data_IF_001738699589
#
_entry.id   IF_001738699589
#
_cell.length_a   1.000
_cell.length_b   1.000
_cell.length_c   1.000
_cell.angle_alpha   90.00
_cell.angle_beta   90.00
_cell.angle_gamma   90.00
#
_symmetry.space_group_name_H-M   'P 1'
#
loop_
_entity.id
_entity.type
_entity.pdbx_description
1 polymer ?
#
# COMPACT_ATOMS: atom_id res chain seq x y z
N UNK A 1 -28.91 41.61 10.32
CA UNK A 1 -28.58 40.46 9.14
C UNK A 1 -27.20 40.50 9.07
N UNK A 2 -26.34 40.08 9.34
CA UNK A 2 -24.69 40.42 8.72
C UNK A 2 -24.50 39.43 7.94
N UNK A 3 -24.17 39.87 6.75
CA UNK A 3 -22.92 39.46 5.67
C UNK A 3 -22.01 38.58 5.97
N UNK A 4 -22.20 37.88 6.46
CA UNK A 4 -20.80 36.74 6.52
C UNK A 4 -20.24 36.61 5.05
N UNK A 5 -18.96 37.49 5.31
CA UNK A 5 -17.78 37.60 4.78
C UNK A 5 -17.54 36.39 3.83
N UNK A 6 -17.45 36.49 2.77
CA UNK A 6 -17.23 35.51 1.98
C UNK A 6 -16.06 34.92 1.84
N UNK A 7 -15.62 34.14 2.00
CA UNK A 7 -13.66 34.16 1.65
C UNK A 7 -13.40 33.90 0.45
N UNK A 8 -12.18 34.58 -0.52
CA UNK A 8 -12.25 34.44 -1.29
C UNK A 8 -11.95 33.61 -2.21
N UNK A 9 -12.57 33.17 -3.42
CA UNK A 9 -11.82 32.35 -4.04
C UNK A 9 -10.19 31.83 -4.16
N UNK A 10 -9.86 32.62 -4.35
CA UNK A 10 -8.48 32.99 -4.34
C UNK A 10 -7.98 32.14 -2.95
N UNK A 11 -8.29 32.97 -1.78
CA UNK A 11 -8.05 31.98 -0.33
C UNK A 11 -8.05 30.82 -0.13
N UNK A 12 -9.30 30.14 -0.70
CA UNK A 12 -9.60 28.56 -0.67
C UNK A 12 -8.51 28.15 -1.91
N UNK A 13 -8.44 28.66 -2.92
CA UNK A 13 -7.34 28.15 -3.98
C UNK A 13 -5.53 27.74 -3.14
N UNK A 14 -5.86 29.17 -2.50
CA UNK A 14 -4.41 28.20 -1.54
C UNK A 14 -4.53 27.89 -0.54
N UNK A 15 -5.67 27.70 0.14
CA UNK A 15 -5.37 26.67 1.38
C UNK A 15 -5.96 25.23 0.46
N UNK A 16 -6.16 24.68 -0.22
CA UNK A 16 -6.72 23.51 -1.00
C UNK A 16 -5.02 23.27 -1.64
N UNK A 17 -4.09 24.59 -2.20
CA UNK A 17 -2.70 24.22 -2.56
C UNK A 17 -1.81 23.75 -1.34
N UNK A 18 -1.85 24.09 -0.02
CA UNK A 18 -1.29 24.00 0.63
C UNK A 18 -1.84 22.76 1.91
N UNK A 19 -2.86 22.05 1.45
CA UNK A 19 -3.38 21.04 2.41
C UNK A 19 -3.26 19.67 1.16
N UNK A 20 -3.57 19.63 -0.04
CA UNK A 20 -3.35 19.18 -1.02
C UNK A 20 -3.55 17.67 -1.02
N UNK A 21 -4.75 17.28 -0.48
CA UNK A 21 -4.67 16.14 -0.02
C UNK A 21 -6.49 15.75 0.20
N UNK A 22 -6.80 14.74 -0.01
CA UNK A 22 -8.55 14.02 -0.54
C UNK A 22 -9.14 14.77 1.23
N UNK A 23 -8.90 13.95 2.42
CA UNK A 23 -9.26 14.47 3.24
C UNK A 23 -9.49 15.88 3.86
N UNK A 24 -8.63 16.58 3.33
CA UNK A 24 -8.56 18.18 3.56
C UNK A 24 -10.17 18.89 2.86
N UNK A 25 -9.74 18.05 0.86
CA UNK A 25 -10.91 18.82 0.39
C UNK A 25 -11.98 18.42 1.47
N UNK A 26 -12.30 17.10 1.24
CA UNK A 26 -13.74 16.53 1.40
C UNK A 26 -14.21 17.60 3.50
N UNK A 27 -13.37 17.56 4.23
CA UNK A 27 -13.25 18.26 5.56
C UNK A 27 -13.58 19.74 5.09
N UNK A 28 -13.31 20.84 4.12
CA UNK A 28 -13.07 21.85 3.98
C UNK A 28 -14.92 22.17 3.34
N UNK A 29 -15.26 20.98 2.44
CA UNK A 29 -16.43 20.90 1.83
C UNK A 29 -17.19 20.74 3.16
N UNK A 30 -16.86 20.21 4.40
CA UNK A 30 -17.96 19.87 5.93
C UNK A 30 -18.47 20.92 5.94
N UNK A 31 -16.94 21.69 6.26
CA UNK A 31 -16.84 23.39 7.11
C UNK A 31 -17.46 24.53 6.19
N UNK A 32 -17.17 24.42 5.31
CA UNK A 32 -17.61 25.53 4.10
C UNK A 32 -18.77 25.71 3.09
N UNK A 33 -19.91 26.09 3.06
CA UNK A 33 -20.63 26.01 2.46
C UNK A 33 -20.97 26.43 1.01
N UNK A 34 -19.83 27.58 0.86
CA UNK A 34 -19.61 28.11 -0.45
C UNK A 34 -18.50 26.75 -1.38
N UNK A 35 -17.89 26.19 -0.56
CA UNK A 35 -17.37 25.01 -1.44
C UNK A 35 -18.28 23.86 -1.75
N UNK A 36 -18.88 23.45 -0.73
CA UNK A 36 -20.26 22.60 -0.54
C UNK A 36 -20.92 22.43 -1.67
N UNK A 37 -21.57 23.82 -1.96
CA UNK A 37 -22.45 24.27 -3.23
C UNK A 37 -21.90 23.71 -4.61
N UNK A 38 -20.44 23.97 -4.83
CA UNK A 38 -20.03 23.52 -6.10
C UNK A 38 -19.82 21.94 -6.29
N UNK A 39 -19.98 21.82 -5.37
CA UNK A 39 -20.44 19.92 -5.22
C UNK A 39 -21.93 20.02 -5.18
N UNK A 40 -23.15 20.38 -4.66
CA UNK A 40 -23.85 20.12 -4.67
C UNK A 40 -24.80 20.56 -5.49
N UNK A 41 -26.00 19.79 -6.44
CA UNK A 41 -26.55 20.38 -7.67
C UNK A 41 -27.56 19.10 -7.61
N UNK A 42 -28.31 19.09 -9.15
CA UNK A 42 -28.41 18.18 -9.78
C UNK A 42 -27.57 16.94 -9.91
N UNK A 43 -27.69 15.57 -9.92
CA UNK A 43 -26.74 14.92 -9.80
C UNK A 43 -26.62 14.45 -11.37
N UNK A 44 -27.39 14.91 -12.16
CA UNK A 44 -26.85 14.48 -13.47
C UNK A 44 -26.33 15.82 -14.43
N UNK A 45 -26.45 16.97 -13.80
CA UNK A 45 -25.93 18.23 -14.09
C UNK A 45 -24.86 18.23 -13.99
N UNK A 46 -23.85 18.30 -15.30
CA UNK A 46 -22.43 19.21 -15.47
C UNK A 46 -21.94 19.17 -14.28
N UNK A 47 -20.96 19.10 -13.85
CA UNK A 47 -20.61 19.67 -12.67
C UNK A 47 -19.33 21.12 -12.77
N UNK A 48 -19.49 21.67 -11.46
CA UNK A 48 -19.27 23.14 -11.56
C UNK A 48 -17.53 23.26 -12.18
N UNK A 49 -17.34 24.07 -12.97
CA UNK A 49 -15.69 23.79 -13.41
C UNK A 49 -14.33 24.51 -12.40
N UNK A 50 -15.23 24.84 -11.38
CA UNK A 50 -14.65 25.33 -10.43
C UNK A 50 -14.09 24.09 -9.23
N UNK A 51 -14.98 23.50 -9.40
CA UNK A 51 -15.16 21.82 -8.67
C UNK A 51 -14.18 21.14 -9.33
N UNK A 52 -14.16 21.27 -10.56
CA UNK A 52 -13.07 20.45 -11.02
C UNK A 52 -12.19 20.46 -11.02
N UNK A 53 -11.41 21.99 -11.44
CA UNK A 53 -10.53 22.71 -11.54
C UNK A 53 -9.55 22.75 -9.48
N UNK A 54 -10.16 22.30 -8.65
CA UNK A 54 -9.89 22.02 -7.34
C UNK A 54 -9.19 20.79 -7.29
N UNK A 55 -10.03 19.67 -8.05
CA UNK A 55 -9.81 18.45 -8.29
C UNK A 55 -8.61 17.84 -8.99
N UNK A 56 -8.80 18.40 -10.12
CA UNK A 56 -7.48 18.35 -10.72
C UNK A 56 -6.10 19.20 -10.73
N UNK A 57 -6.05 20.16 -9.39
CA UNK A 57 -4.93 20.63 -8.45
C UNK A 57 -4.79 19.78 -7.48
N UNK A 58 -5.79 19.05 -7.07
CA UNK A 58 -5.26 18.31 -5.87
C UNK A 58 -4.47 16.93 -6.64
N UNK A 59 -5.37 16.37 -7.99
CA UNK A 59 -4.37 14.79 -8.96
C UNK A 59 -3.23 15.71 -9.11
N UNK A 60 -2.54 16.77 -9.58
CA UNK A 60 -1.51 17.21 -9.71
C UNK A 60 -0.36 17.35 -8.62
N UNK A 61 -1.07 17.96 -7.42
CA UNK A 61 -0.09 18.71 -6.48
C UNK A 61 -0.18 17.57 -5.27
N UNK A 62 -0.78 16.38 -4.99
CA UNK A 62 -0.84 15.66 -3.89
C UNK A 62 0.28 14.93 -4.06
N UNK A 63 1.20 14.87 -3.37
CA UNK A 63 2.52 13.95 -3.52
C UNK A 63 2.32 12.49 -3.75
N UNK A 64 1.32 11.65 -3.93
CA UNK A 64 1.19 10.57 -3.79
C UNK A 64 0.72 10.47 -5.46
N UNK A 65 -0.56 11.35 -5.54
CA UNK A 65 -1.37 10.96 -7.03
C UNK A 65 -0.98 11.13 -8.00
N UNK A 66 0.18 12.14 -8.37
CA UNK A 66 1.44 12.70 -9.05
C UNK A 66 1.38 11.23 -10.04
N UNK A 67 2.16 10.43 -9.36
CA UNK A 67 2.67 9.18 -10.45
C UNK A 67 1.94 7.99 -10.40
N UNK A 68 1.32 8.23 -11.96
CA UNK A 68 0.38 7.53 -11.88
C UNK A 68 -0.76 7.02 -11.38
N UNK A 69 -0.82 7.61 -10.24
CA UNK A 69 -2.25 7.01 -9.51
C UNK A 69 -3.46 7.73 -9.83
N UNK A 70 -3.15 9.40 -10.23
CA UNK A 70 -4.64 10.04 -10.67
C UNK A 70 -4.97 9.33 -12.03
N UNK A 71 -4.17 8.50 -12.81
CA UNK A 71 -4.73 7.86 -14.12
C UNK A 71 -5.65 7.19 -13.46
N UNK A 72 -5.63 6.40 -12.74
CA UNK A 72 -6.39 5.36 -11.92
C UNK A 72 -7.60 6.19 -11.27
N UNK A 73 -7.77 7.34 -10.86
CA UNK A 73 -8.99 7.83 -10.29
C UNK A 73 -9.81 8.66 -11.49
N UNK A 74 -8.88 8.89 -12.92
CA UNK A 74 -9.60 9.29 -14.28
C UNK A 74 -9.97 8.37 -14.91
N UNK A 75 -9.74 6.80 -14.84
CA UNK A 75 -10.43 5.57 -15.12
C UNK A 75 -11.32 5.24 -14.46
N UNK A 76 -11.17 5.23 -12.80
CA UNK A 76 -12.60 5.05 -11.76
C UNK A 76 -13.82 6.03 -12.39
N UNK A 77 -13.16 7.22 -12.44
CA UNK A 77 -14.34 8.60 -12.69
C UNK A 77 -14.77 8.00 -14.16
N UNK A 78 -14.13 7.84 -15.32
CA UNK A 78 -14.81 7.42 -17.02
C UNK A 78 -15.97 5.93 -16.23
N UNK A 79 -15.59 4.81 -16.01
CA UNK A 79 -16.39 3.96 -15.72
C UNK A 79 -17.97 4.24 -14.62
N UNK A 80 -17.81 4.94 -13.59
CA UNK A 80 -18.64 5.97 -13.07
C UNK A 80 -19.56 7.03 -13.96
N UNK A 81 -19.27 7.33 -15.12
CA UNK A 81 -20.48 8.00 -16.00
C UNK A 81 -20.96 7.65 -16.70
N UNK A 82 -22.42 8.07 -16.55
CA UNK A 82 -23.16 7.84 -17.54
C UNK A 82 -23.24 7.80 -18.93
N UNK A 83 -22.28 8.68 -19.67
CA UNK A 83 -21.86 9.29 -20.70
C UNK A 83 -21.06 8.12 -20.98
N UNK A 84 -20.45 7.13 -20.45
CA UNK A 84 -19.02 6.63 -21.14
C UNK A 84 -19.71 5.62 -22.22
N UNK A 85 -19.05 5.82 -23.39
CA UNK A 85 -19.53 5.11 -24.62
C UNK A 85 -19.68 3.72 -24.54
N UNK A 86 -20.41 2.99 -25.43
CA UNK A 86 -20.49 1.65 -25.52
C UNK A 86 -18.79 1.44 -26.32
N UNK A 87 -17.90 0.71 -25.64
CA UNK A 87 -16.59 0.37 -25.78
C UNK A 87 -16.50 -0.89 -25.16
N UNK A 88 -15.77 -1.53 -26.36
CA UNK A 88 -15.35 -3.01 -25.51
C UNK A 88 -13.87 -2.67 -24.24
N UNK A 89 -13.60 -3.70 -23.16
CA UNK A 89 -12.79 -3.47 -22.61
C UNK A 89 -11.13 -3.29 -22.81
N UNK A 90 -11.04 -3.45 -23.65
CA UNK A 90 -9.67 -3.74 -24.89
C UNK A 90 -9.69 -2.00 -25.26
N UNK A 91 -10.53 -1.62 -26.15
CA UNK A 91 -11.01 -0.27 -25.94
C UNK A 91 -10.61 0.88 -24.76
N UNK A 92 -11.29 0.43 -23.84
CA UNK A 92 -11.32 1.25 -22.34
C UNK A 92 -9.78 0.95 -21.98
N UNK A 93 -9.12 0.17 -22.10
CA UNK A 93 -8.15 -0.08 -21.04
C UNK A 93 -6.74 0.84 -21.81
N UNK A 94 -6.77 0.61 -23.35
CA UNK A 94 -5.91 1.22 -23.81
C UNK A 94 -5.69 2.66 -24.10
N UNK A 95 -7.65 3.35 -24.05
CA UNK A 95 -7.09 5.22 -23.77
C UNK A 95 -6.02 5.48 -22.88
N UNK A 96 -5.76 6.78 -22.87
CA UNK A 96 -4.47 7.38 -22.44
C UNK A 96 -5.31 8.48 -21.32
N UNK A 97 -5.52 7.60 -19.97
CA UNK A 97 -6.50 8.42 -18.90
C UNK A 97 -5.13 9.54 -18.37
N UNK A 98 -3.90 9.65 -18.76
CA UNK A 98 -2.80 10.36 -17.99
C UNK A 98 -2.57 11.67 -18.48
N UNK A 99 -3.04 12.22 -20.05
CA UNK A 99 -3.39 13.31 -20.94
C UNK A 99 -4.50 14.05 -20.38
N UNK A 100 -5.48 12.51 -20.49
CA UNK A 100 -7.38 13.50 -20.60
C UNK A 100 -7.26 14.18 -19.69
N UNK A 101 -7.71 15.34 -19.57
CA UNK A 101 -8.29 16.65 -19.12
C UNK A 101 -9.65 16.23 -18.47
N UNK A 102 -9.80 16.47 -17.13
CA UNK A 102 -11.39 16.79 -17.00
C UNK A 102 -11.98 18.00 -17.24
N UNK A 103 -11.66 18.80 -17.40
CA UNK A 103 -12.29 19.84 -18.12
C UNK A 103 -12.69 19.68 -19.38
N UNK A 104 -12.50 19.12 -20.77
CA UNK A 104 -12.94 18.66 -21.47
C UNK A 104 -14.17 17.68 -21.51
N UNK A 105 -14.36 16.70 -20.46
CA UNK A 105 -15.40 16.08 -20.45
C UNK A 105 -16.39 16.46 -19.52
N UNK A 106 -17.74 15.53 -20.02
CA UNK A 106 -18.99 16.12 -19.35
C UNK A 106 -19.30 15.52 -18.54
N UNK A 107 -18.50 15.62 -17.22
CA UNK A 107 -18.35 15.00 -16.04
C UNK A 107 -19.90 15.54 -14.95
N UNK A 108 -20.62 14.20 -14.52
CA UNK A 108 -21.81 14.69 -13.54
C UNK A 108 -21.62 15.29 -12.04
N UNK A 109 -21.91 16.36 -11.87
CA UNK A 109 -21.81 17.19 -10.43
C UNK A 109 -21.87 15.83 -8.97
N UNK A 110 -22.69 14.63 -9.61
CA UNK A 110 -22.57 13.48 -8.71
C UNK A 110 -21.34 12.48 -9.14
N UNK A 111 -21.06 12.36 -10.14
CA UNK A 111 -19.38 11.97 -10.19
C UNK A 111 -18.66 12.14 -9.56
N UNK A 112 -18.44 13.16 -9.42
CA UNK A 112 -17.32 14.31 -9.28
C UNK A 112 -17.05 13.90 -7.56
N UNK A 113 -18.19 14.64 -6.92
CA UNK A 113 -18.58 14.37 -5.62
C UNK A 113 -18.37 12.98 -5.21
N UNK A 114 -18.94 11.92 -5.58
CA UNK A 114 -18.26 10.70 -5.22
C UNK A 114 -16.92 10.35 -5.35
N UNK A 115 -16.29 10.73 -6.27
CA UNK A 115 -14.85 10.09 -6.23
C UNK A 115 -13.89 11.55 -5.40
N UNK A 116 -14.26 12.22 -4.93
CA UNK A 116 -13.50 13.06 -3.99
C UNK A 116 -13.60 12.37 -2.13
N UNK A 117 -14.98 11.42 -2.52
CA UNK A 117 -15.36 10.96 -1.24
C UNK A 117 -14.77 9.64 -1.28
N UNK A 118 -14.29 8.84 -2.43
CA UNK A 118 -13.41 7.42 -2.85
C UNK A 118 -12.56 7.72 -2.24
N UNK A 119 -12.03 9.10 -3.23
CA UNK A 119 -10.36 9.34 -2.67
C UNK A 119 -9.92 9.46 -1.13
N UNK A 120 -10.80 10.22 -0.67
CA UNK A 120 -10.81 10.42 0.92
C UNK A 120 -10.81 9.31 1.52
N UNK A 121 -11.89 8.56 1.43
CA UNK A 121 -11.92 7.18 1.61
C UNK A 121 -10.64 6.25 2.11
N UNK A 122 -10.28 6.32 0.65
CA UNK A 122 -8.65 5.35 0.45
C UNK A 122 -7.53 6.19 0.86
N UNK A 123 -7.07 7.33 1.39
CA UNK A 123 -6.51 8.62 1.85
C UNK A 123 -6.47 7.51 3.71
N UNK A 124 -7.86 8.02 4.28
CA UNK A 124 -8.43 7.12 5.53
C UNK A 124 -7.60 5.93 5.32
N UNK A 125 -8.16 4.97 4.81
CA UNK A 125 -7.83 3.52 4.61
C UNK A 125 -6.25 2.88 4.57
N UNK A 126 -5.15 3.40 3.46
CA UNK A 126 -4.42 3.94 3.89
C UNK A 126 -3.13 3.65 5.34
N UNK A 127 -4.08 5.05 5.81
CA UNK A 127 -3.45 5.60 6.85
C UNK A 127 -3.41 4.09 8.35
N UNK A 128 -5.30 3.87 7.75
CA UNK A 128 -5.19 2.48 9.23
C UNK A 128 -4.35 1.26 8.95
N UNK A 129 -4.13 1.06 7.36
CA UNK A 129 -3.17 0.08 6.98
C UNK A 129 -1.99 -0.12 7.51
N UNK A 130 -1.46 0.80 7.02
CA UNK A 130 0.19 1.20 7.43
C UNK A 130 0.36 1.03 9.02
N UNK A 131 -0.37 1.83 9.81
CA UNK A 131 -0.33 2.21 11.38
C UNK A 131 -0.73 0.62 11.81
N UNK A 132 -1.22 0.10 11.08
CA UNK A 132 -1.81 -1.82 11.58
C UNK A 132 -0.63 -2.58 11.23
N UNK A 133 -0.32 -2.75 9.94
CA UNK A 133 0.90 -3.41 9.59
C UNK A 133 2.07 -2.78 10.29
N UNK A 134 2.43 -1.43 10.80
CA UNK A 134 3.59 -1.00 11.48
C UNK A 134 3.60 -1.78 12.84
N UNK A 135 2.30 -1.74 13.31
CA UNK A 135 1.92 -1.84 14.84
C UNK A 135 2.77 -3.69 14.97
N UNK A 136 1.99 -4.38 13.94
CA UNK A 136 2.14 -5.91 14.12
C UNK A 136 3.56 -5.96 13.70
N UNK A 137 4.19 -5.12 12.91
CA UNK A 137 5.62 -4.96 12.47
C UNK A 137 6.69 -4.82 14.15
N UNK A 138 6.32 -4.26 14.56
CA UNK A 138 7.15 -3.49 15.98
C UNK A 138 6.71 -4.41 17.15
N UNK A 139 5.59 -5.21 17.04
CA UNK A 139 5.47 -6.89 18.32
C UNK A 139 6.51 -7.93 18.10
N UNK A 140 7.18 -7.96 16.97
CA UNK A 140 7.81 -8.78 16.72
C UNK A 140 9.05 -8.91 17.62
N UNK A 141 9.66 -9.68 18.13
CA UNK A 141 10.52 -9.85 18.72
C UNK A 141 12.42 -10.40 17.55
N UNK A 142 12.91 -9.78 16.93
CA UNK A 142 13.63 -10.84 15.84
C UNK A 142 14.81 -11.41 16.72
N UNK A 143 15.44 -12.05 15.75
CA UNK A 143 16.18 -12.83 16.39
C UNK A 143 18.04 -12.82 15.55
N UNK A 144 18.82 -13.14 15.83
CA UNK A 144 20.09 -13.16 14.88
C UNK A 144 21.13 -14.46 14.98
N UNK A 145 21.78 -15.03 14.40
CA UNK A 145 22.54 -15.89 14.60
C UNK A 145 23.80 -15.56 15.54
N UNK A 146 24.16 -16.20 16.59
CA UNK A 146 25.13 -15.97 17.43
C UNK A 146 26.67 -17.06 16.78
N UNK A 147 27.65 -16.56 17.00
CA UNK A 147 28.39 -17.62 16.69
C UNK A 147 29.92 -16.89 17.06
N UNK A 148 31.03 -17.67 17.35
CA UNK A 148 32.54 -17.28 16.81
C UNK A 148 33.19 -17.28 16.24
N UNK A 149 33.67 -16.14 15.74
CA UNK A 149 34.77 -15.58 14.84
C UNK A 149 35.97 -16.84 14.67
N UNK A 150 36.21 -18.01 13.91
CA UNK A 150 36.74 -18.86 13.26
C UNK A 150 38.00 -18.15 13.17
N UNK A 151 39.24 -18.35 14.07
CA UNK A 151 40.56 -17.01 13.78
C UNK A 151 41.11 -17.74 12.23
N UNK A 152 41.09 -16.13 11.71
CA UNK A 152 42.25 -16.26 10.18
C UNK A 152 40.92 -16.65 8.82
N UNK A 153 39.69 -16.53 9.57
CA UNK A 153 38.58 -17.07 8.03
C UNK A 153 37.94 -16.09 7.82
N UNK A 154 37.32 -14.93 8.51
CA UNK A 154 36.24 -14.26 8.43
C UNK A 154 34.51 -14.62 8.58
N UNK A 155 34.97 -16.41 8.44
CA UNK A 155 33.66 -17.14 8.53
C UNK A 155 33.73 -17.16 10.62
N UNK A 156 32.34 -17.18 10.57
CA UNK A 156 31.54 -17.53 11.91
C UNK A 156 30.90 -18.82 11.87
N UNK A 157 31.55 -19.75 13.38
CA UNK A 157 30.90 -20.83 13.87
C UNK A 157 29.60 -20.57 14.32
N UNK A 158 28.50 -20.58 13.84
CA UNK A 158 27.41 -20.57 14.40
C UNK A 158 27.22 -21.36 15.55
N UNK A 159 27.06 -20.86 16.65
CA UNK A 159 27.30 -21.48 17.78
C UNK A 159 25.88 -21.59 18.57
N UNK A 160 24.57 -20.55 18.05
CA UNK A 160 23.54 -20.14 18.68
C UNK A 160 22.41 -18.97 18.08
N UNK A 161 21.30 -18.59 18.53
CA UNK A 161 20.65 -17.81 18.28
C UNK A 161 20.03 -16.99 19.77
N UNK A 162 20.78 -15.41 19.18
CA UNK A 162 20.01 -14.58 20.54
C UNK A 162 19.14 -13.44 19.75
N UNK A 163 18.17 -12.66 20.56
CA UNK A 163 17.46 -11.65 20.48
C UNK A 163 18.22 -10.63 19.68
N UNK A 164 17.80 -9.96 19.37
CA UNK A 164 18.51 -8.27 18.59
C UNK A 164 17.31 -6.90 18.85
N UNK A 165 17.60 -5.76 19.16
CA UNK A 165 17.30 -5.26 19.12
C UNK A 165 16.74 -4.35 17.80
N UNK A 166 15.66 -3.94 16.88
CA UNK A 166 15.24 -3.48 15.55
C UNK A 166 15.44 -2.09 15.61
N UNK A 167 16.31 -1.66 14.93
CA UNK A 167 16.60 0.38 15.13
C UNK A 167 14.97 0.60 14.25
N UNK A 168 14.21 1.69 15.04
CA UNK A 168 13.07 2.52 14.38
C UNK A 168 13.69 2.88 13.10
N UNK A 169 12.93 2.70 12.28
CA UNK A 169 13.21 3.41 10.81
C UNK A 169 11.62 4.52 10.81
N UNK A 170 11.07 5.20 11.74
CA UNK A 170 10.20 6.12 11.69
C UNK A 170 8.84 5.66 11.22
N UNK A 171 8.44 7.19 11.31
CA UNK A 171 7.23 6.65 10.19
C UNK A 171 7.38 6.12 8.85
N UNK A 172 6.17 5.70 8.07
CA UNK A 172 5.94 5.45 6.71
C UNK A 172 6.94 6.34 5.81
N UNK A 173 7.42 6.12 5.36
CA UNK A 173 8.33 6.81 3.67
C UNK A 173 7.09 6.97 2.69
N UNK A 174 7.36 7.61 2.48
CA UNK A 174 6.68 8.28 0.76
C UNK A 174 5.88 6.69 0.03
N UNK A 175 7.07 5.88 -0.16
CA UNK A 175 6.73 4.56 -1.08
C UNK A 175 6.24 4.35 0.07
N UNK A 176 6.59 3.91 0.59
CA UNK A 176 5.73 2.65 1.75
C UNK A 176 4.09 3.36 1.88
N UNK A 177 3.47 4.34 1.60
CA UNK A 177 2.44 5.07 1.76
C UNK A 177 1.94 4.96 0.19
N UNK A 178 2.67 5.28 -0.69
CA UNK A 178 2.11 5.02 -1.98
C UNK A 178 2.33 3.48 -2.38
N UNK A 179 2.77 2.74 -1.89
CA UNK A 179 2.24 1.09 -2.63
C UNK A 179 0.87 0.73 -1.65
N UNK A 180 0.54 0.98 -0.90
CA UNK A 180 -0.49 0.98 -0.35
C UNK A 180 -1.80 2.29 -0.74
N UNK A 181 -1.41 3.30 -1.59
CA UNK A 181 -2.19 3.83 -2.04
C UNK A 181 -2.80 3.27 -3.01
N UNK A 182 -1.82 2.73 -4.44
CA UNK A 182 -1.39 1.74 -5.61
C UNK A 182 -2.65 0.36 -5.17
N UNK A 183 -2.20 0.16 -4.00
CA UNK A 183 -3.21 -1.13 -3.85
C UNK A 183 -4.56 -0.76 -3.81
N UNK A 184 -4.54 -0.32 -2.90
CA UNK A 184 -6.08 0.13 -2.95
C UNK A 184 -6.87 0.47 -3.73
N UNK A 185 -6.33 1.68 -4.86
CA UNK A 185 -6.55 2.19 -6.39
C UNK A 185 -6.87 1.06 -6.72
N UNK A 186 -6.02 0.47 -7.46
CA UNK A 186 -6.12 -1.05 -7.91
C UNK A 186 -7.51 -1.58 -7.73
N UNK A 187 -7.48 -1.79 -6.51
CA UNK A 187 -8.68 -2.60 -5.82
C UNK A 187 -10.16 -1.63 -5.90
N UNK A 188 -10.01 -0.69 -6.15
CA UNK A 188 -11.10 0.74 -6.87
C UNK A 188 -11.88 -0.04 -7.98
N UNK A 189 -11.00 0.65 -9.24
CA UNK A 189 -10.85 0.35 -10.09
C UNK A 189 -11.34 -0.83 -10.90
N UNK A 190 -10.76 -2.22 -9.79
CA UNK A 190 -11.24 -3.67 -9.89
C UNK A 190 -12.72 -3.72 -10.09
N UNK A 191 -13.07 -3.16 -8.56
CA UNK A 191 -14.48 -3.44 -8.46
C UNK A 191 -15.43 -2.65 -9.21
N UNK A 192 -15.19 -1.07 -9.67
CA UNK A 192 -15.69 -0.23 -11.16
C UNK A 192 -15.73 -0.70 -11.83
N UNK A 193 -15.24 -1.77 -12.72
CA UNK A 193 -14.49 -2.44 -13.69
C UNK A 193 -15.61 -3.85 -13.61
N UNK A 194 -15.67 -4.64 -12.36
CA UNK A 194 -16.81 -5.81 -12.31
C UNK A 194 -18.04 -5.07 -12.66
N UNK A 195 -18.49 -3.66 -11.92
CA UNK A 195 -19.94 -3.09 -11.87
C UNK A 195 -19.86 -2.71 -13.45
N UNK A 196 -19.54 -1.93 -14.14
CA UNK A 196 -19.44 -1.81 -15.35
C UNK A 196 -19.52 -2.46 -16.54
N UNK A 197 -19.30 -4.19 -16.38
CA UNK A 197 -19.89 -5.10 -17.32
C UNK A 197 -21.09 -5.12 -17.20
N UNK A 198 -21.90 -5.40 -16.70
CA UNK A 198 -23.30 -5.47 -16.41
C UNK A 198 -23.64 -4.23 -17.57
N UNK A 199 -23.19 -3.12 -16.75
CA UNK A 199 -23.95 -1.55 -17.67
C UNK A 199 -23.31 -1.56 -19.07
N UNK A 200 -22.08 -1.87 -19.31
CA UNK A 200 -21.54 -1.64 -20.35
C UNK A 200 -22.10 -2.67 -21.25
N UNK A 201 -22.86 -3.68 -21.37
CA UNK A 201 -22.57 -5.14 -21.83
C UNK A 201 -21.79 -5.55 -22.38
N UNK A 202 -20.19 -5.76 -21.44
CA UNK A 202 -19.55 -6.25 -22.53
C UNK A 202 -19.29 -7.85 -22.16
N UNK A 203 -18.81 -8.14 -23.25
CA UNK A 203 -18.71 -9.71 -23.73
C UNK A 203 -18.50 -10.49 -22.25
N UNK A 204 -19.62 -11.52 -21.59
CA UNK A 204 -18.98 -12.30 -20.59
C UNK A 204 -17.27 -13.05 -20.31
N UNK A 205 -16.74 -13.47 -21.95
CA UNK A 205 -15.46 -13.63 -22.02
C UNK A 205 -14.52 -12.66 -21.05
N UNK A 206 -14.32 -10.98 -21.04
CA UNK A 206 -13.87 -10.22 -20.32
C UNK A 206 -14.25 -9.96 -18.95
N UNK A 207 -15.05 -10.39 -18.12
CA UNK A 207 -15.53 -10.90 -16.84
C UNK A 207 -15.09 -12.09 -16.49
N UNK A 208 -15.24 -13.51 -17.37
CA UNK A 208 -13.92 -14.04 -17.42
C UNK A 208 -12.55 -14.24 -17.15
N UNK A 209 -11.91 -12.89 -18.10
CA UNK A 209 -10.66 -12.85 -17.85
C UNK A 209 -10.16 -11.88 -16.73
N UNK A 210 -11.18 -11.02 -16.37
CA UNK A 210 -11.24 -10.32 -14.97
C UNK A 210 -11.21 -11.26 -14.00
N UNK A 211 -12.23 -12.20 -13.71
CA UNK A 211 -11.74 -12.77 -12.45
C UNK A 211 -11.03 -13.86 -12.41
N UNK A 212 -10.85 -14.56 -13.26
CA UNK A 212 -9.83 -15.59 -13.25
C UNK A 212 -8.65 -15.06 -12.83
N UNK A 213 -7.72 -13.53 -13.61
CA UNK A 213 -6.43 -13.67 -13.61
C UNK A 213 -6.89 -12.04 -12.78
N UNK A 214 -7.24 -11.82 -11.66
CA UNK A 214 -7.27 -11.04 -10.73
C UNK A 214 -6.64 -9.88 -10.29
N UNK A 215 -5.06 -10.21 -10.68
CA UNK A 215 -3.96 -9.40 -10.80
C UNK A 215 -3.18 -9.06 -12.74
N UNK A 216 -3.62 -9.88 -13.37
CA UNK A 216 -2.66 -9.64 -14.67
C UNK A 216 -3.59 -8.52 -15.69
N UNK A 217 -4.93 -8.14 -15.35
CA UNK A 217 -6.00 -7.40 -16.18
C UNK A 217 -5.28 -6.14 -16.53
N UNK A 218 -4.53 -5.63 -15.30
CA UNK A 218 -3.44 -3.99 -15.56
C UNK A 218 -1.82 -4.53 -15.96
N UNK A 219 -1.60 -5.56 -16.06
CA UNK A 219 -0.23 -6.03 -16.37
C UNK A 219 0.81 -5.67 -15.26
N UNK A 220 0.23 -5.20 -14.13
CA UNK A 220 0.41 -4.90 -12.19
C UNK A 220 2.08 -5.74 -12.32
N UNK A 221 3.30 -5.57 -12.37
CA UNK A 221 4.31 -6.08 -11.87
C UNK A 221 4.15 -7.14 -10.42
N UNK A 222 4.55 -8.43 -11.37
CA UNK A 222 3.62 -9.45 -10.11
C UNK A 222 4.40 -8.97 -8.54
N UNK A 223 5.02 -7.91 -7.88
CA UNK A 223 5.38 -7.73 -6.88
C UNK A 223 4.57 -6.64 -6.46
N UNK A 224 3.88 -6.03 -6.90
CA UNK A 224 2.41 -5.17 -6.72
C UNK A 224 1.83 -6.10 -6.10
N UNK A 225 1.30 -7.54 -7.02
CA UNK A 225 0.22 -8.25 -6.37
C UNK A 225 0.49 -8.37 -5.13
N UNK A 226 1.55 -8.72 -4.48
CA UNK A 226 1.75 -8.84 -2.97
C UNK A 226 1.60 -7.81 -2.34
N UNK A 227 1.71 -6.59 -2.75
CA UNK A 227 0.89 -5.40 -2.36
C UNK A 227 -0.24 -5.11 -1.94
N UNK A 228 -1.24 -5.50 -3.31
CA UNK A 228 -2.59 -5.91 -3.02
C UNK A 228 -3.54 -6.91 -2.49
N UNK A 229 -2.67 -8.31 -2.61
CA UNK A 229 -2.60 -8.92 -1.35
C UNK A 229 -2.95 -8.56 0.10
N UNK A 230 -1.84 -7.72 0.55
CA UNK A 230 -1.43 -7.44 1.79
C UNK A 230 -2.41 -6.34 2.59
N UNK A 231 -2.47 -5.44 2.05
CA UNK A 231 -3.62 -4.52 1.48
C UNK A 231 -5.18 -4.80 1.53
N UNK A 232 -5.35 -6.03 0.70
CA UNK A 232 -6.75 -6.64 1.34
C UNK A 232 -6.78 -7.58 2.51
N UNK A 233 -5.61 -8.12 2.74
CA UNK A 233 -5.69 -9.08 4.32
C UNK A 233 -5.97 -8.29 5.30
N UNK A 234 -4.64 -6.83 5.34
CA UNK A 234 -5.23 -6.15 6.12
C UNK A 234 -6.37 -5.44 7.15
N UNK A 235 -7.03 -5.19 5.66
CA UNK A 235 -8.23 -4.53 5.69
C UNK A 235 -9.75 -5.33 6.08
N UNK A 236 -9.41 -7.08 5.26
CA UNK A 236 -10.28 -7.87 5.83
C UNK A 236 -9.94 -8.14 7.51
N UNK A 237 -8.52 -8.38 7.93
CA UNK A 237 -8.69 -8.56 9.83
C UNK A 237 -9.45 -7.27 10.02
N UNK A 238 -9.58 -5.56 10.14
CA UNK A 238 -9.97 -4.68 10.04
C UNK A 238 -11.68 -4.94 10.17
N UNK A 239 -12.12 -4.95 9.67
CA UNK A 239 -13.50 -4.94 9.17
C UNK A 239 -14.61 -5.93 9.70
N UNK A 240 -15.35 -5.64 10.42
CA UNK A 240 -16.46 -6.15 10.91
C UNK A 240 -17.43 -7.45 9.88
N UNK A 241 -16.54 -8.35 9.51
CA UNK A 241 -17.57 -9.17 9.00
C UNK A 241 -17.55 -10.40 10.28
N UNK A 242 -19.22 -10.04 10.15
CA UNK A 242 -19.94 -10.93 11.46
C UNK A 242 -19.46 -12.40 10.98
N UNK A 243 -18.90 -13.10 11.66
CA UNK A 243 -18.21 -14.03 11.97
C UNK A 243 -19.12 -15.32 12.71
N UNK A 244 -20.48 -14.37 13.09
CA UNK A 244 -21.30 -14.70 13.52
C UNK A 244 -22.12 -16.15 12.88
N UNK A 245 -21.54 -16.70 12.15
CA UNK A 245 -22.23 -18.02 11.71
C UNK A 245 -20.47 -19.02 11.74
N UNK A 246 -20.67 -19.72 12.73
CA UNK A 246 -19.85 -20.59 13.17
C UNK A 246 -19.97 -21.83 12.64
N UNK A 247 -18.98 -22.00 10.82
CA UNK A 247 -18.98 -23.01 9.60
C UNK A 247 -17.36 -23.45 10.58
N UNK A 248 -17.07 -24.78 10.55
CA UNK A 248 -15.96 -25.09 11.24
C UNK A 248 -14.89 -25.15 9.94
N UNK A 249 -13.70 -24.95 10.30
CA UNK A 249 -12.35 -24.59 9.55
C UNK A 249 -12.41 -25.59 8.76
N UNK A 250 -12.96 -26.06 7.46
CA UNK A 250 -12.80 -27.24 6.74
C UNK A 250 -11.31 -26.92 6.05
N UNK A 251 -10.72 -28.15 6.66
CA UNK A 251 -9.29 -28.50 5.96
C UNK A 251 -9.68 -28.66 4.79
N UNK A 252 -8.70 -28.21 3.83
CA UNK A 252 -8.22 -28.33 2.61
C UNK A 252 -9.70 -27.85 1.55
N UNK A 253 -9.36 -26.53 1.28
CA UNK A 253 -9.62 -25.90 -0.10
C UNK A 253 -8.38 -24.89 -1.04
N UNK A 254 -7.98 -25.85 -1.75
CA UNK A 254 -7.15 -25.12 -2.64
C UNK A 254 -7.85 -24.35 -3.69
N UNK A 255 -9.15 -24.15 -3.71
CA UNK A 255 -9.57 -23.64 -4.11
C UNK A 255 -9.71 -21.67 -4.28
N UNK A 256 -9.72 -20.74 -4.64
CA UNK A 256 -10.03 -19.06 -4.74
C UNK A 256 -11.70 -18.96 -3.81
N UNK A 257 -11.14 -18.96 -2.62
CA UNK A 257 -13.25 -18.86 -1.85
C UNK A 257 -13.14 -16.85 -1.87
N UNK A 258 -13.19 -16.54 -2.98
CA UNK A 258 -12.92 -14.63 -3.49
C UNK A 258 -14.31 -14.14 -2.96
N UNK A 259 -14.78 -14.37 -1.55
CA UNK A 259 -16.22 -13.59 -1.26
C UNK A 259 -16.42 -12.92 -0.23
N UNK A 260 -15.03 -12.34 0.61
CA UNK A 260 -14.91 -11.92 1.63
C UNK A 260 -15.32 -10.21 1.73
N UNK A 261 -14.73 -9.62 0.86
CA UNK A 261 -14.82 -7.91 0.60
C UNK A 261 -15.23 -7.64 -1.15
N UNK A 262 -16.20 -8.08 -1.34
CA UNK A 262 -16.82 -7.58 -2.64
C UNK A 262 -16.76 -6.07 -2.76
N UNK A 263 -16.54 -5.33 -1.94
CA UNK A 263 -15.92 -3.86 -1.78
C UNK A 263 -15.11 -3.17 -0.91
N UNK A 264 -14.34 -2.00 -1.63
CA UNK A 264 -13.31 -1.61 -0.55
C UNK A 264 -14.15 -0.85 0.60
N UNK A 265 -13.79 -1.17 1.97
CA UNK A 265 -14.45 -0.71 3.03
C UNK A 265 -14.80 0.42 3.15
N UNK A 266 -16.07 1.46 3.46
CA UNK A 266 -15.95 2.30 4.33
C UNK A 266 -15.29 2.71 5.65
N UNK A 267 -14.47 3.55 5.43
CA UNK A 267 -13.79 3.80 6.66
C UNK A 267 -14.46 3.90 8.06
N UNK A 268 -15.56 4.36 8.16
CA UNK A 268 -16.53 4.43 9.11
C UNK A 268 -17.47 2.97 9.37
N UNK A 269 -16.63 1.80 8.58
CA UNK A 269 -16.92 0.35 9.07
C UNK A 269 -16.21 -0.07 9.83
N UNK A 270 -14.80 0.33 10.14
CA UNK A 270 -13.82 -0.57 10.45
C UNK A 270 -14.29 -0.42 11.94
N UNK A 271 -13.94 -1.14 13.01
CA UNK A 271 -13.66 -1.40 14.41
C UNK A 271 -12.90 -0.09 15.32
N UNK A 272 -11.87 0.42 14.79
CA UNK A 272 -11.47 1.43 15.57
C UNK A 272 -10.85 2.54 15.03
N UNK A 273 -10.53 3.72 15.79
CA UNK A 273 -10.06 4.90 15.23
C UNK A 273 -9.24 4.94 15.52
N UNK A 274 -8.53 5.72 13.87
CA UNK A 274 -7.14 5.80 13.72
C UNK A 274 -6.59 7.12 13.32
N UNK A 275 -5.63 7.56 13.61
CA UNK A 275 -5.38 9.15 13.13
C UNK A 275 -4.96 8.98 11.59
N UNK A 276 -5.51 10.09 11.23
CA UNK A 276 -5.48 10.36 9.55
C UNK A 276 -4.27 11.55 9.20
N UNK A 277 -3.31 11.34 8.27
CA UNK A 277 -2.39 12.35 8.08
C UNK A 277 -2.55 12.26 6.09
N UNK A 278 -1.47 13.63 6.19
CA UNK A 278 -1.49 13.89 5.16
C UNK A 278 -0.40 12.72 4.58
N UNK A 279 -0.32 12.66 2.97
CA UNK A 279 1.01 11.82 2.57
C UNK A 279 2.16 12.62 2.49
N UNK A 280 3.48 12.57 2.96
CA UNK A 280 4.87 13.06 3.18
C UNK A 280 4.84 13.01 1.32
N UNK A 281 5.75 13.88 1.32
CA UNK A 281 6.34 14.12 0.01
C UNK A 281 7.29 13.29 -0.36
N UNK A 282 7.44 12.87 -1.85
CA UNK A 282 8.65 12.17 -2.38
C UNK A 282 9.87 12.67 -2.07
N UNK A 283 11.04 12.16 -1.46
CA UNK A 283 12.58 12.19 -1.34
C UNK A 283 13.19 13.01 -2.47
N UNK A 284 13.57 14.09 -2.32
CA UNK A 284 14.30 14.82 -3.46
C UNK A 284 15.29 14.51 -3.91
N UNK A 285 16.20 13.81 -4.53
CA UNK A 285 17.46 13.05 -4.64
C UNK A 285 17.84 13.83 -5.54
N UNK A 286 19.39 14.95 -5.37
CA UNK A 286 19.85 15.41 -5.95
C UNK A 286 20.96 14.22 -6.48
N UNK A 287 20.70 15.05 -7.59
CA UNK A 287 21.57 14.02 -9.42
C UNK A 287 23.11 14.33 -8.99
N UNK A 288 23.57 14.55 -8.16
CA UNK A 288 25.35 14.63 -7.60
C UNK A 288 26.02 13.84 -7.56
N UNK A 289 25.47 12.24 -7.73
CA UNK A 289 26.63 11.51 -8.41
C UNK A 289 26.61 11.42 -10.44
N UNK A 290 27.57 11.03 -10.74
CA UNK A 290 27.85 10.23 -12.15
C UNK A 290 26.46 9.88 -12.72
N UNK A 291 26.72 9.54 -13.62
CA UNK A 291 25.23 9.00 -14.58
C UNK A 291 25.18 7.63 -14.37
N UNK A 292 24.21 7.40 -14.11
CA UNK A 292 24.04 5.78 -13.55
C UNK A 292 24.12 5.04 -11.98
N UNK A 293 24.38 5.99 -11.26
CA UNK A 293 24.28 5.48 -9.84
C UNK A 293 22.97 6.05 -9.13
N UNK A 294 21.88 5.01 -8.84
CA UNK A 294 20.75 5.76 -8.03
C UNK A 294 21.36 6.16 -6.78
N UNK A 295 21.06 7.33 -6.54
CA UNK A 295 21.24 7.80 -5.34
C UNK A 295 20.69 7.66 -4.03
N UNK A 296 19.71 6.74 -4.52
CA UNK A 296 18.92 5.84 -3.61
C UNK A 296 18.57 4.27 -3.36
N UNK A 297 19.83 3.92 -2.41
CA UNK A 297 20.18 3.12 -1.91
C UNK A 297 19.47 2.47 -1.25
N UNK A 298 18.21 2.67 -0.82
CA UNK A 298 16.84 2.50 0.26
C UNK A 298 15.60 2.17 -0.20
N UNK A 299 15.86 2.81 -1.68
CA UNK A 299 14.42 2.50 -2.49
C UNK A 299 13.29 3.27 -2.03
N UNK A 300 13.50 4.50 -1.49
CA UNK A 300 12.71 5.43 -1.19
C UNK A 300 11.76 6.64 -2.53
N UNK A 301 12.46 6.37 -3.62
CA UNK A 301 12.64 7.05 -5.13
C UNK A 301 11.84 6.70 -5.82
N UNK A 302 11.08 7.67 -6.72
CA UNK A 302 10.21 7.57 -7.58
C UNK A 302 10.24 6.38 -8.98
N UNK A 303 11.22 5.66 -8.93
CA UNK A 303 11.23 4.41 -9.47
C UNK A 303 11.14 3.48 -8.91
N UNK A 304 10.96 3.31 -7.48
CA UNK A 304 10.50 1.92 -6.82
C UNK A 304 9.40 2.10 -6.83
N UNK A 305 8.23 2.80 -7.59
CA UNK A 305 7.27 3.07 -7.76
C UNK A 305 6.65 1.62 -8.40
N UNK A 306 7.79 0.83 -9.76
CA UNK A 306 7.53 0.06 -10.13
C UNK A 306 8.63 -1.29 -10.02
N UNK A 307 9.10 -0.96 -9.17
CA UNK A 307 10.04 -2.04 -8.52
C UNK A 307 10.00 -2.00 -6.85
N UNK A 308 10.06 -3.41 -6.88
CA UNK A 308 10.24 -3.69 -5.04
C UNK A 308 10.93 -4.70 -5.16
N UNK A 309 12.23 -4.49 -4.96
CA UNK A 309 13.78 -5.08 -4.16
C UNK A 309 13.65 -6.39 -3.33
N UNK A 310 12.88 -5.86 -2.22
CA UNK A 310 12.40 -6.69 -1.23
C UNK A 310 11.52 -7.80 -1.69
N UNK A 311 10.73 -7.70 -2.49
CA UNK A 311 9.22 -8.84 -3.20
C UNK A 311 10.14 -9.53 -4.35
N UNK A 312 11.05 -8.69 -5.16
CA UNK A 312 11.63 -9.98 -5.47
C UNK A 312 12.94 -10.79 -4.53
N UNK A 313 13.10 -10.29 -3.84
CA UNK A 313 14.44 -11.16 -2.58
C UNK A 313 13.95 -12.05 -1.81
N UNK A 314 12.60 -11.68 -2.30
CA UNK A 314 11.63 -12.67 -0.80
C UNK A 314 11.05 -13.93 -2.06
N UNK A 315 10.92 -13.69 -3.00
CA UNK A 315 10.57 -14.77 -3.90
C UNK A 315 11.48 -15.30 -4.28
N UNK A 316 13.14 -15.29 -4.06
CA UNK A 316 14.42 -15.89 -4.61
C UNK A 316 14.93 -16.49 -3.17
N UNK A 317 14.44 -16.33 -1.69
CA UNK A 317 14.52 -16.81 -0.54
C UNK A 317 13.25 -18.13 -0.33
N UNK A 318 11.91 -18.02 -0.93
CA UNK A 318 10.95 -19.10 -1.46
C UNK A 318 11.55 -19.98 -2.43
N UNK A 319 12.21 -19.72 -3.43
CA UNK A 319 13.10 -21.03 -4.21
C UNK A 319 13.97 -21.47 -3.35
N UNK A 320 14.83 -20.96 -2.58
CA UNK A 320 16.19 -21.57 -1.98
C UNK A 320 15.86 -22.29 -1.08
N UNK A 321 14.52 -21.85 0.35
CA UNK A 321 13.94 -22.45 1.27
C UNK A 321 13.68 -23.57 1.23
N UNK A 322 13.07 -23.87 -0.23
CA UNK A 322 12.41 -25.77 -0.98
C UNK A 322 14.06 -26.43 -1.00
N UNK A 323 14.92 -25.96 -1.31
CA UNK A 323 15.94 -26.72 -1.61
C UNK A 323 17.41 -26.74 -1.00
N UNK A 324 17.48 -25.89 -0.64
CA UNK A 324 18.65 -25.37 0.75
C UNK A 324 18.16 -24.35 1.60
N UNK A 325 17.55 -25.50 2.75
CA UNK A 325 16.81 -24.09 4.08
C UNK A 325 18.12 -23.83 4.62
N UNK A 326 17.84 -22.30 5.33
CA UNK A 326 19.05 -21.43 6.06
C UNK A 326 19.26 -22.36 7.11
N UNK A 327 20.28 -22.79 7.62
CA UNK A 327 20.95 -23.22 9.23
C UNK A 327 19.84 -22.52 10.12
N UNK A 328 19.19 -23.28 11.19
CA UNK A 328 18.10 -22.59 12.35
C UNK A 328 16.82 -22.53 11.81
N UNK A 329 16.60 -22.21 10.13
CA UNK A 329 15.46 -22.11 10.01
C UNK A 329 14.22 -22.83 10.75
N UNK A 330 13.04 -21.86 11.08
CA UNK A 330 12.31 -22.00 12.41
C UNK A 330 11.29 -22.33 11.24
N UNK A 331 10.57 -21.88 10.73
CA UNK A 331 9.33 -22.41 10.02
C UNK A 331 9.72 -22.93 7.85
N UNK A 332 8.82 -22.74 7.52
CA UNK A 332 8.39 -23.00 5.76
C UNK A 332 8.34 -21.37 5.37
N UNK A 333 9.06 -20.87 4.29
CA UNK A 333 9.02 -19.52 3.54
C UNK A 333 7.62 -19.68 2.43
N UNK A 334 7.61 -20.94 2.18
CA UNK A 334 6.68 -20.83 1.19
C UNK A 334 4.88 -20.50 1.12
N UNK A 335 4.80 -20.22 2.60
CA UNK A 335 3.68 -20.16 2.40
C UNK A 335 4.05 -17.93 2.79
N UNK A 336 3.02 -17.40 1.90
CA UNK A 336 3.84 -15.74 1.84
C UNK A 336 2.57 -15.34 2.66
N UNK A 337 1.62 -15.94 3.16
CA UNK A 337 0.63 -15.24 3.86
C UNK A 337 0.92 -14.09 5.71
N UNK A 338 1.71 -14.97 6.08
CA UNK A 338 2.46 -14.24 7.45
C UNK A 338 3.52 -13.13 7.28
N UNK A 339 3.89 -13.24 6.16
CA UNK A 339 4.75 -12.37 5.44
C UNK A 339 4.16 -11.28 4.95
N UNK A 340 2.90 -11.45 4.20
CA UNK A 340 1.96 -10.14 4.20
C UNK A 340 1.49 -9.43 5.13
N UNK A 341 1.10 -10.39 5.96
CA UNK A 341 0.38 -10.40 7.34
C UNK A 341 1.19 -8.96 8.37
N UNK A 342 2.60 -9.16 8.23
CA UNK A 342 3.66 -8.12 8.48
C UNK A 342 3.67 -6.77 7.66
N UNK A 343 2.96 -6.79 6.57
CA UNK A 343 3.46 -5.68 5.68
C UNK A 343 4.61 -5.62 4.63
N UNK A 344 5.40 -6.75 4.93
CA UNK A 344 6.82 -7.05 4.07
C UNK A 344 6.51 -6.61 2.43
N UNK A 345 5.62 -6.66 2.08
CA UNK A 345 5.31 -6.07 0.79
C UNK A 345 5.94 -4.42 0.60
N UNK A 346 5.02 -3.88 1.45
CA UNK A 346 4.97 -2.90 1.76
C UNK A 346 6.09 -1.54 1.97
N UNK A 347 6.82 -2.47 2.70
CA UNK A 347 8.35 -1.59 3.41
C UNK A 347 9.25 -1.27 2.44
N UNK A 348 9.86 -0.41 2.97
CA UNK A 348 11.46 0.43 1.95
C UNK A 348 12.37 -0.54 2.80
N UNK A 349 14.01 -0.44 1.97
CA UNK A 349 14.67 -1.31 2.17
C UNK A 349 15.28 -0.54 3.51
N UNK A 350 15.20 0.80 3.90
CA UNK A 350 16.06 1.09 5.38
C UNK A 350 14.31 0.46 6.22
N UNK A 351 13.80 0.33 6.51
CA UNK A 351 12.82 -0.12 7.33
C UNK A 351 13.73 -1.83 7.40
N UNK A 352 13.69 -2.50 6.41
CA UNK A 352 14.53 -3.65 6.24
C UNK A 352 15.61 -3.88 6.57
N UNK A 353 16.39 -2.49 6.33
CA UNK A 353 17.87 -2.53 7.26
C UNK A 353 17.53 -2.53 8.59
N UNK A 354 16.62 -1.50 8.89
CA UNK A 354 16.55 -1.61 10.53
C UNK A 354 16.04 -2.44 11.07
N UNK A 355 15.15 -3.40 10.60
CA UNK A 355 14.87 -5.06 10.95
C UNK A 355 15.79 -6.14 10.48
N UNK A 356 17.45 -6.22 10.64
CA UNK A 356 18.64 -6.57 9.65
C UNK A 356 18.10 -7.80 8.81
N UNK A 357 17.22 -7.70 7.73
CA UNK A 357 17.05 -7.96 6.66
C UNK A 357 17.15 -7.29 5.35
N UNK A 358 17.96 -6.63 5.60
CA UNK A 358 18.65 -6.02 4.78
C UNK A 358 19.93 -5.57 4.77
N UNK A 359 21.13 -5.18 3.84
CA UNK A 359 22.56 -4.89 3.59
C UNK A 359 22.45 -3.27 3.44
N UNK A 360 22.97 -2.37 4.15
CA UNK A 360 23.81 -1.07 3.20
C UNK A 360 25.15 -1.52 2.71
N UNK A 361 24.73 -1.62 0.78
CA UNK A 361 25.25 -1.97 0.40
C UNK A 361 24.90 -1.36 -1.04
N UNK A 362 26.43 -0.34 -1.60
CA UNK A 362 25.91 -0.33 -3.29
C UNK A 362 25.96 -1.26 -4.14
N UNK A 363 25.29 -1.25 -5.33
CA UNK A 363 24.90 -2.72 -6.22
C UNK A 363 26.48 -2.87 -6.68
N UNK A 364 26.78 -1.36 -7.41
CA UNK A 364 27.81 -2.07 -8.41
C UNK A 364 29.05 -1.53 -8.39
N UNK A 365 29.86 -1.03 -7.73
CA UNK A 365 31.29 -0.20 -7.59
C UNK A 365 32.33 -0.49 -6.29
N UNK A 366 33.67 -0.18 -6.37
CA UNK A 366 34.41 -0.66 -6.04
C UNK A 366 34.48 0.35 -4.10
N UNK A 367 34.36 1.62 -4.70
CA UNK A 367 34.32 2.60 -3.25
C UNK A 367 33.50 3.87 -3.62
N UNK A 368 31.92 4.05 -3.47
CA UNK A 368 30.96 5.16 -4.13
C UNK A 368 30.94 5.89 -2.72
N UNK A 369 32.15 5.52 -1.48
CA UNK A 369 31.75 6.65 -0.64
C UNK A 369 31.05 6.14 0.52
N UNK A 370 30.34 6.89 1.77
CA UNK A 370 29.92 6.67 2.76
C UNK A 370 28.42 6.34 2.16
N UNK A 371 27.56 5.46 3.11
CA UNK A 371 26.27 5.35 3.20
C UNK A 371 25.38 5.68 4.27
N UNK A 372 24.61 6.76 3.55
CA UNK A 372 23.73 7.46 4.64
C UNK A 372 22.49 7.26 4.51
N UNK A 373 22.13 7.41 6.08
CA UNK A 373 20.84 6.92 6.20
C UNK A 373 19.62 8.06 5.48
N UNK A 374 18.22 8.06 5.40
CA UNK A 374 17.62 9.02 4.83
C UNK A 374 17.45 10.48 5.11
N UNK A 375 18.00 10.49 6.51
CA UNK A 375 18.36 11.57 7.05
C UNK A 375 19.60 11.95 6.97
N UNK A 376 20.74 12.03 5.95
CA UNK A 376 21.79 11.89 5.47
C UNK A 376 22.82 11.93 6.79
N UNK A 377 22.66 11.43 8.12
CA UNK A 377 23.57 10.90 8.72
C UNK A 377 24.33 9.14 8.46
N UNK A 378 25.72 9.57 8.22
CA UNK A 378 26.71 8.09 7.67
C UNK A 378 26.41 7.15 8.72
N UNK A 379 26.36 5.86 8.06
CA UNK A 379 26.55 4.34 8.75
C UNK A 379 27.18 3.45 8.11
N UNK A 380 27.70 2.74 8.60
CA UNK A 380 27.95 1.31 8.73
C UNK A 380 27.69 0.54 7.27
N UNK A 381 28.93 0.39 6.37
CA UNK A 381 28.48 -0.81 5.01
C UNK A 381 27.97 -1.87 5.99
N UNK A 382 27.25 -2.99 5.27
CA UNK A 382 26.50 -4.23 5.66
C UNK A 382 25.38 -4.20 6.14
N UNK A 383 25.25 -5.12 6.73
CA UNK A 383 24.06 -5.69 8.03
C UNK A 383 24.34 -5.13 9.28
N UNK A 384 22.63 -4.61 9.95
CA UNK A 384 22.76 -4.25 11.43
C UNK A 384 21.67 -4.99 11.65
N UNK A 385 21.78 -6.16 12.43
CA UNK A 385 23.05 -6.91 12.92
C UNK A 385 23.71 -6.85 11.71
N UNK A 386 25.03 -7.53 11.82
CA UNK A 386 26.06 -8.07 11.34
C UNK A 386 25.58 -9.51 10.35
N UNK A 387 25.58 -9.54 9.26
CA UNK A 387 24.73 -10.63 8.32
C UNK A 387 25.74 -11.29 7.81
N UNK A 388 25.87 -12.96 8.37
CA UNK A 388 26.74 -13.68 7.98
C UNK A 388 25.73 -14.95 6.71
N UNK A 389 26.47 -15.11 5.68
CA UNK A 389 26.25 -16.08 5.22
C UNK A 389 24.82 -16.55 4.60
N UNK A 390 23.97 -17.34 4.88
CA UNK A 390 22.44 -17.36 4.94
C UNK A 390 21.87 -16.92 6.04
N UNK A 391 21.87 -16.14 7.26
CA UNK A 391 21.85 -15.60 8.12
C UNK A 391 20.55 -14.71 7.67
N UNK A 392 20.04 -14.01 6.74
CA UNK A 392 19.47 -13.56 6.35
C UNK A 392 17.66 -14.31 6.29
N UNK A 393 18.34 -15.32 5.49
CA UNK A 393 16.72 -16.37 5.06
C UNK A 393 16.57 -16.86 7.17
N UNK A 394 17.44 -17.41 7.57
CA UNK A 394 16.77 -17.36 9.39
C UNK A 394 15.96 -16.28 9.47
N UNK A 395 16.75 -15.24 9.40
CA UNK A 395 15.44 -14.19 9.89
C UNK A 395 14.53 -13.93 9.14
N UNK A 396 14.10 -14.34 8.16
CA UNK A 396 13.13 -13.68 7.95
C UNK A 396 11.72 -15.52 8.22
N UNK A 397 12.71 -16.27 8.41
CA UNK A 397 11.76 -17.65 9.26
C UNK A 397 11.94 -17.07 10.08
N UNK A 398 11.86 -16.63 11.49
CA UNK A 398 11.88 -15.77 12.65
C UNK A 398 10.52 -15.00 13.04
N UNK A 399 10.87 -13.84 11.28
CA UNK A 399 9.39 -12.95 11.62
C UNK A 399 8.33 -13.85 11.04
N UNK A 400 8.54 -14.85 10.16
CA UNK A 400 7.14 -15.56 9.58
C UNK A 400 6.22 -16.48 10.66
N UNK A 401 7.55 -16.90 11.67
CA UNK A 401 6.68 -17.97 12.86
C UNK A 401 6.33 -16.94 13.82
N UNK A 402 7.11 -16.03 14.04
CA UNK A 402 6.66 -14.50 14.73
C UNK A 402 5.01 -14.56 14.56
N UNK A 403 4.90 -13.93 13.63
CA UNK A 403 3.95 -13.70 13.05
C UNK A 403 2.60 -14.65 13.03
N UNK A 404 2.87 -16.06 12.55
CA UNK A 404 2.11 -17.26 13.06
C UNK A 404 1.49 -17.13 14.49
N UNK A 405 2.49 -17.09 15.07
CA UNK A 405 2.44 -17.09 16.53
C UNK A 405 1.56 -15.64 17.15
N UNK A 406 1.73 -14.74 16.94
CA UNK A 406 0.92 -13.73 16.99
C UNK A 406 -0.56 -13.72 16.37
N UNK A 407 -0.59 -14.52 15.57
CA UNK A 407 -2.08 -14.43 14.70
C UNK A 407 -2.86 -15.59 15.36
N UNK A 408 -2.04 -16.85 15.99
CA UNK A 408 -2.94 -17.69 16.92
C UNK A 408 -2.85 -17.32 17.98
N UNK A 409 -2.21 -16.69 18.55
CA UNK A 409 -2.69 -16.44 20.05
C UNK A 409 -4.06 -15.08 19.72
N UNK A 410 -4.52 -14.20 19.21
CA UNK A 410 -5.09 -13.03 18.63
C UNK A 410 -6.20 -14.04 18.01
N UNK A 411 -6.32 -15.02 17.55
CA UNK A 411 -7.63 -15.77 18.17
C UNK A 411 -7.74 -16.45 18.90
N UNK A 412 -6.85 -16.93 19.75
CA UNK A 412 -7.27 -17.85 21.32
C UNK A 412 -8.07 -16.73 22.38
N UNK A 413 -7.28 -15.57 21.61
CA UNK A 413 -8.15 -14.71 22.86
C UNK A 413 -9.47 -14.28 22.55
N UNK A 414 -9.77 -13.88 20.92
CA UNK A 414 -11.07 -13.74 20.93
C UNK A 414 -11.99 -15.06 21.04
N UNK A 415 -11.46 -16.47 20.79
CA UNK A 415 -12.55 -17.18 21.13
C UNK A 415 -12.83 -17.55 22.72
N UNK A 416 -11.91 -16.80 23.85
CA UNK A 416 -11.96 -16.55 25.17
C UNK A 416 -12.86 -15.87 25.29
N UNK A 417 -12.86 -14.34 24.71
CA UNK A 417 -13.98 -13.35 25.16
C UNK A 417 -15.32 -14.17 24.74
N UNK A 418 -15.50 -14.38 23.16
CA UNK A 418 -16.70 -14.85 22.51
C UNK A 418 -17.47 -16.12 24.22
N UNK A 419 -16.61 -17.05 24.28
CA UNK A 419 -17.18 -18.05 25.62
C UNK A 419 -17.88 -17.04 26.63
N UNK A 420 -16.91 -16.52 27.41
CA UNK A 420 -16.96 -15.22 28.54
C UNK A 420 -18.47 -14.34 28.25
N UNK A 421 -18.86 -13.52 27.14
CA UNK A 421 -20.00 -12.81 27.00
C UNK A 421 -21.05 -14.24 26.56
N UNK A 422 -21.20 -15.62 26.74
CA UNK A 422 -22.41 -16.36 25.97
C UNK A 422 -22.84 -16.76 27.58
N UNK A 423 -21.94 -16.97 28.50
CA UNK A 423 -22.45 -17.76 29.74
C UNK A 423 -23.04 -16.11 30.89
#
# INVERSE_FOLDING_TARGET
MATRSRIPIEILTIINTFTADWIGLENLWQVFPQIKDLFTGDPNRKADPEAIRLVEAILKDNPIMSHELHRHFRMTMALRQPSLADTSLAVFMDQDYSLSSMSSSSITCHALQEMVIIAANIQRLACVCLATLLARLREIQPRRWEGELISDTNIIRVTGTAPYEPRDAGPPSWIEEYRVYRALWHRQLYFDLLVSVERLKWPLSDLEHLRSNDMDWIKLPPMAAEEVRSVRECLEGLSRTDRDHCTEPSVKSNSSDMTLLSNIPNFTQLLWKFDTWSPPFPPRFLNYRAPGIPNDIWGRGTEMTERNPMAARWRSWQRRSKTHPARHQTCSLQDSRPWRALGMPIWDLWRFYGLGLWEARWPLQPDPGPILTPNGVEIPKGGNPPIHGEDIGYRFSVFVEESVRIEFQEKMEKLAEDKSTRG
#
